data_IF_173040774213
#
_entry.id   IF_173040774213
#
_cell.length_a   1.000
_cell.length_b   1.000
_cell.length_c   1.000
_cell.angle_alpha   90.00
_cell.angle_beta   90.00
_cell.angle_gamma   90.00
#
_symmetry.space_group_name_H-M   'P 1'
#
loop_
_entity.id
_entity.type
_entity.pdbx_description
1 polymer ?
#
# COMPACT_ATOMS: atom_id res chain seq x y z
N UNK A 1 -5.10 1.12 22.77
CA UNK A 1 -3.99 0.32 22.75
C UNK A 1 -3.34 1.12 21.02
N UNK A 2 -2.35 1.71 21.27
CA UNK A 2 -1.95 2.59 20.28
C UNK A 2 -1.15 1.67 19.74
N UNK A 3 -1.15 1.03 18.30
CA UNK A 3 -0.36 -0.24 17.83
C UNK A 3 0.71 1.10 16.47
N UNK A 4 1.60 0.39 17.04
CA UNK A 4 2.69 1.08 16.66
C UNK A 4 2.90 0.89 15.33
N UNK A 5 2.19 2.08 14.47
CA UNK A 5 2.06 1.50 12.95
C UNK A 5 3.41 1.51 12.43
N UNK A 6 4.30 -0.05 12.10
CA UNK A 6 5.40 0.19 11.72
C UNK A 6 5.34 0.93 10.03
N UNK A 7 6.23 1.78 9.72
CA UNK A 7 6.52 2.26 8.26
C UNK A 7 7.30 1.13 7.37
N UNK A 8 6.77 0.84 6.49
CA UNK A 8 6.71 0.09 5.11
C UNK A 8 8.62 0.91 4.81
N UNK A 9 9.51 -0.27 4.81
CA UNK A 9 10.29 0.80 4.00
C UNK A 9 10.64 1.00 2.80
N UNK A 10 11.44 1.79 1.88
CA UNK A 10 11.32 1.01 0.42
C UNK A 10 11.42 -0.43 -0.06
N UNK A 11 12.12 -1.09 0.62
CA UNK A 11 12.52 -2.05 0.15
C UNK A 11 11.44 -2.94 0.25
N UNK A 12 10.33 -2.60 1.51
CA UNK A 12 9.05 -3.66 2.05
C UNK A 12 8.14 -2.76 0.48
N UNK A 13 7.78 -2.11 0.04
CA UNK A 13 7.22 -1.46 -0.98
C UNK A 13 7.78 -2.00 -2.07
N UNK A 14 8.58 -1.90 -2.45
CA UNK A 14 9.27 -2.54 -3.84
C UNK A 14 8.53 -4.24 -4.19
N UNK A 15 9.48 -4.78 -2.80
CA UNK A 15 9.19 -6.05 -3.09
C UNK A 15 7.09 -6.57 -2.90
N UNK A 16 6.62 -5.81 -2.06
CA UNK A 16 5.21 -6.10 -2.38
C UNK A 16 4.62 -5.41 -3.78
N UNK A 17 5.65 -4.42 -4.45
CA UNK A 17 5.08 -4.61 -5.58
C UNK A 17 5.23 -5.45 -6.46
N UNK A 18 6.32 -5.92 -6.45
CA UNK A 18 6.84 -6.81 -7.35
C UNK A 18 5.80 -8.07 -7.56
N UNK A 19 5.30 -8.55 -6.13
CA UNK A 19 4.70 -9.51 -5.70
C UNK A 19 3.37 -9.49 -6.51
N UNK A 20 2.36 -7.82 -5.98
CA UNK A 20 1.50 -7.37 -7.03
C UNK A 20 1.73 -7.45 -8.36
N UNK A 21 2.63 -7.84 -9.47
CA UNK A 21 3.08 -7.37 -10.39
C UNK A 21 3.15 -8.82 -11.21
N UNK A 22 4.06 -9.59 -9.95
CA UNK A 22 3.80 -11.19 -10.77
C UNK A 22 2.57 -11.98 -10.47
N UNK A 23 1.37 -11.58 -9.65
CA UNK A 23 0.26 -11.90 -9.92
C UNK A 23 -0.67 -11.95 -10.96
N UNK A 24 -1.84 -13.11 -11.29
CA UNK A 24 -2.43 -12.75 -12.52
C UNK A 24 -3.04 -11.16 -12.66
N UNK A 25 -3.04 -10.54 -13.77
CA UNK A 25 -4.18 -9.41 -13.90
C UNK A 25 -5.54 -9.73 -13.15
N UNK A 26 -5.79 -8.38 -12.94
CA UNK A 26 -7.71 -8.27 -12.17
C UNK A 26 -8.14 -7.43 -13.17
N UNK A 27 -9.48 -7.10 -13.11
CA UNK A 27 -10.05 -7.50 -11.98
C UNK A 27 -10.21 -8.93 -11.57
N UNK A 28 -10.14 -9.71 -10.59
CA UNK A 28 -10.32 -11.09 -9.99
C UNK A 28 -11.79 -10.89 -9.81
N UNK A 29 -12.35 -12.65 -9.64
CA UNK A 29 -13.57 -12.71 -9.80
C UNK A 29 -14.19 -13.52 -8.82
N UNK A 30 -15.35 -13.86 -7.95
CA UNK A 30 -15.57 -14.58 -6.84
C UNK A 30 -16.69 -15.19 -7.65
N UNK A 31 -16.77 -16.83 -8.16
CA UNK A 31 -17.93 -17.57 -8.53
C UNK A 31 -18.59 -18.48 -7.68
N UNK A 32 -19.41 -18.35 -6.97
CA UNK A 32 -19.69 -19.65 -5.74
C UNK A 32 -19.85 -20.77 -7.10
N UNK A 33 -19.37 -21.57 -6.08
CA UNK A 33 -19.53 -23.11 -6.91
C UNK A 33 -20.47 -24.37 -6.15
N UNK A 34 -21.05 -24.88 -6.88
CA UNK A 34 -22.42 -26.19 -6.62
C UNK A 34 -22.04 -27.05 -5.97
N UNK A 35 -20.11 -26.58 -5.05
CA UNK A 35 -19.74 -27.89 -4.45
C UNK A 35 -19.06 -27.53 -3.09
N UNK A 36 -19.25 -26.39 -2.49
CA UNK A 36 -19.44 -25.37 -0.78
C UNK A 36 -17.54 -24.95 -1.16
N UNK A 37 -17.29 -24.27 -2.18
CA UNK A 37 -16.32 -23.39 -2.33
C UNK A 37 -16.62 -22.35 -2.85
N UNK A 38 -15.49 -20.91 -2.98
CA UNK A 38 -15.41 -20.28 -3.51
C UNK A 38 -14.51 -19.96 -4.71
N UNK A 39 -14.64 -20.33 -5.75
CA UNK A 39 -13.16 -20.28 -6.67
C UNK A 39 -13.05 -18.72 -6.85
N UNK A 40 -11.51 -18.67 -7.58
CA UNK A 40 -11.55 -16.77 -7.43
C UNK A 40 -11.05 -17.09 -9.54
N UNK A 41 -10.85 -16.10 -10.06
CA UNK A 41 -10.71 -16.16 -11.16
C UNK A 41 -10.54 -15.03 -11.86
N UNK A 42 -9.02 -15.23 -12.17
CA UNK A 42 -8.80 -13.85 -13.18
C UNK A 42 -9.26 -13.84 -14.36
N UNK A 43 -8.77 -12.38 -15.25
CA UNK A 43 -9.39 -11.78 -16.31
C UNK A 43 -9.23 -12.89 -17.58
N UNK A 44 -8.74 -14.22 -17.69
CA UNK A 44 -8.78 -14.77 -18.60
C UNK A 44 -9.29 -16.51 -18.11
N UNK A 45 -9.84 -16.34 -17.49
CA UNK A 45 -11.15 -17.62 -16.60
C UNK A 45 -10.37 -18.85 -16.06
N UNK A 46 -8.86 -18.41 -16.11
CA UNK A 46 -7.83 -19.49 -15.43
C UNK A 46 -8.60 -19.62 -13.70
N UNK A 47 -9.10 -20.87 -13.88
CA UNK A 47 -9.53 -21.37 -12.13
C UNK A 47 -8.17 -21.82 -11.45
N UNK A 48 -8.32 -21.16 -10.24
CA UNK A 48 -7.49 -21.65 -9.30
C UNK A 48 -8.59 -21.74 -7.75
N UNK A 49 -8.43 -23.32 -7.95
CA UNK A 49 -9.34 -24.00 -6.89
C UNK A 49 -8.97 -23.64 -5.41
N UNK A 50 -8.61 -22.67 -5.03
CA UNK A 50 -8.40 -22.03 -3.72
C UNK A 50 -9.44 -22.47 -2.69
N UNK A 51 -9.47 -23.73 -1.94
CA UNK A 51 -10.73 -24.01 -0.87
C UNK A 51 -10.56 -22.94 0.25
N UNK A 52 -10.84 -21.68 -0.37
CA UNK A 52 -11.60 -20.58 0.43
C UNK A 52 -12.73 -20.29 1.29
N UNK A 53 -12.62 -20.68 2.62
CA UNK A 53 -13.61 -21.28 3.41
C UNK A 53 -14.38 -20.52 3.26
N UNK A 54 -14.39 -18.74 3.28
CA UNK A 54 -15.99 -18.03 3.00
C UNK A 54 -15.77 -17.01 2.11
N UNK A 55 -16.86 -16.58 1.39
CA UNK A 55 -17.37 -15.79 0.45
C UNK A 55 -16.49 -14.68 0.35
N UNK A 56 -16.64 -14.35 2.00
CA UNK A 56 -15.64 -12.86 2.39
C UNK A 56 -14.49 -12.71 2.30
N UNK A 57 -13.89 -13.91 2.52
CA UNK A 57 -12.12 -13.98 2.54
C UNK A 57 -11.87 -14.10 0.73
N UNK A 58 -12.71 -14.61 -0.01
CA UNK A 58 -12.39 -14.68 -1.37
C UNK A 58 -12.85 -13.38 -1.97
N UNK A 59 -13.73 -12.33 -1.56
CA UNK A 59 -13.96 -11.22 -1.97
C UNK A 59 -13.06 -9.99 -1.14
N UNK A 60 -12.63 -10.71 -0.47
CA UNK A 60 -11.05 -9.92 0.22
C UNK A 60 -10.08 -9.94 -0.36
N UNK A 61 -9.64 -11.61 -0.90
CA UNK A 61 -8.37 -11.42 -1.90
C UNK A 61 -8.90 -10.86 -3.16
N UNK A 62 -10.12 -11.13 -3.79
CA UNK A 62 -10.24 -10.33 -5.22
C UNK A 62 -10.04 -9.20 -5.40
N UNK A 63 -10.85 -8.56 -4.49
CA UNK A 63 -10.49 -6.51 -4.65
C UNK A 63 -8.47 -6.38 -3.93
N UNK A 64 -8.29 -7.09 -3.02
CA UNK A 64 -6.64 -6.96 -2.94
C UNK A 64 -5.52 -7.13 -4.08
N UNK A 65 -6.03 -7.42 -4.88
CA UNK A 65 -5.80 -7.32 -6.25
C UNK A 65 -5.63 -5.70 -6.58
N UNK A 66 -6.50 -5.14 -6.83
CA UNK A 66 -6.78 -3.70 -7.51
C UNK A 66 -6.33 -2.90 -6.42
N UNK A 67 -6.72 -3.15 -4.95
CA UNK A 67 -6.74 -2.49 -3.68
C UNK A 67 -4.99 -2.34 -3.51
N UNK A 68 -4.33 -3.30 -3.60
CA UNK A 68 -2.47 -3.14 -3.15
C UNK A 68 -1.89 -2.36 -4.27
N UNK A 69 -2.25 -2.53 -5.55
CA UNK A 69 -1.35 -1.33 -6.46
C UNK A 69 -1.96 0.18 -6.19
N UNK A 70 -3.66 -0.06 -5.78
CA UNK A 70 -3.46 1.54 -5.31
C UNK A 70 -2.67 2.27 -4.15
N UNK A 71 -2.94 1.57 -3.46
CA UNK A 71 -2.48 1.79 -2.43
C UNK A 71 -0.96 1.76 -2.21
N UNK A 72 -0.58 0.98 -3.03
CA UNK A 72 1.07 1.59 -3.05
C UNK A 72 1.46 2.90 -4.12
N UNK A 73 0.61 3.22 -4.82
CA UNK A 73 0.85 4.63 -5.57
C UNK A 73 0.64 5.53 -4.52
N UNK A 74 -0.49 5.36 -3.80
CA UNK A 74 -0.86 6.46 -3.04
C UNK A 74 0.42 6.64 -1.58
N UNK A 75 0.89 5.78 -0.99
CA UNK A 75 2.33 5.68 -0.47
C UNK A 75 3.26 6.52 -0.84
N UNK A 76 3.54 5.92 -2.33
CA UNK A 76 4.38 6.37 -3.34
C UNK A 76 4.11 8.07 -2.77
N UNK A 77 2.87 8.46 -3.93
CA UNK A 77 2.75 10.08 -3.70
C UNK A 77 2.29 11.06 -2.54
N UNK A 78 2.53 10.39 -1.44
CA UNK A 78 2.33 10.54 0.21
C UNK A 78 4.06 10.93 0.69
N UNK A 79 4.64 10.03 -0.12
CA UNK A 79 6.32 10.32 0.51
C UNK A 79 6.92 11.25 -0.70
N UNK A 80 6.50 11.55 -1.86
CA UNK A 80 6.75 12.43 -2.60
C UNK A 80 6.28 13.78 -1.64
N UNK A 81 5.19 13.87 -1.76
CA UNK A 81 4.63 15.48 -1.05
C UNK A 81 5.66 15.68 0.35
N UNK A 82 6.05 14.33 1.05
CA UNK A 82 6.78 14.35 2.28
C UNK A 82 8.25 14.95 1.85
N UNK A 83 8.64 14.51 1.05
CA UNK A 83 9.66 14.97 0.21
C UNK A 83 10.15 16.16 0.17
N UNK A 84 9.11 16.40 -0.98
CA UNK A 84 8.98 18.31 -1.12
C UNK A 84 8.89 19.25 0.19
N UNK A 85 8.24 19.10 0.95
CA UNK A 85 7.90 19.43 2.47
C UNK A 85 9.17 19.49 3.08
N UNK A 86 9.87 18.14 2.90
CA UNK A 86 11.40 18.56 3.94
C UNK A 86 12.57 19.34 3.04
N UNK A 87 12.47 19.23 1.43
CA UNK A 87 13.20 20.24 0.97
C UNK A 87 12.40 21.83 0.57
N UNK A 88 11.59 22.22 1.05
CA UNK A 88 11.19 23.34 0.68
C UNK A 88 12.12 24.86 1.47
N UNK A 89 12.68 24.91 0.68
CA UNK A 89 12.85 26.53 1.63
C UNK A 89 12.12 27.80 1.50
N UNK A 90 12.04 27.88 2.66
CA UNK A 90 10.58 28.95 2.73
C UNK A 90 10.90 30.27 1.86
N UNK A 91 10.38 30.82 0.95
CA UNK A 91 10.52 32.38 0.42
C UNK A 91 10.72 33.48 1.34
N UNK A 92 12.07 34.07 1.33
CA UNK A 92 11.86 35.22 2.21
C UNK A 92 10.85 36.03 2.61
N UNK A 93 10.64 36.00 4.17
CA UNK A 93 9.37 37.00 4.36
C UNK A 93 8.37 36.21 5.43
N UNK A 94 8.03 35.16 5.05
CA UNK A 94 7.44 33.81 6.03
C UNK A 94 7.50 33.65 6.97
N UNK A 95 7.34 33.40 8.25
CA UNK A 95 7.49 33.44 9.86
C UNK A 95 8.35 31.96 9.56
N UNK A 96 10.15 32.11 9.69
CA UNK A 96 10.63 30.66 9.73
C UNK A 96 10.19 29.60 10.21
N UNK A 97 9.95 30.30 11.97
CA UNK A 97 10.28 29.03 12.25
C UNK A 97 8.37 27.88 12.16
N UNK A 98 7.80 28.35 11.84
CA UNK A 98 6.20 27.37 11.73
C UNK A 98 6.58 26.47 10.48
N UNK A 99 7.57 27.25 9.45
CA UNK A 99 8.02 26.08 8.34
C UNK A 99 9.46 25.67 8.43
N UNK A 100 10.26 25.70 9.25
CA UNK A 100 11.05 24.91 10.01
C UNK A 100 10.37 23.40 10.75
N UNK A 101 9.67 23.72 11.41
CA UNK A 101 8.83 22.72 12.04
C UNK A 101 7.82 21.50 10.89
N UNK A 102 7.95 22.07 9.77
CA UNK A 102 7.08 21.11 9.17
C UNK A 102 7.96 20.32 8.14
N UNK A 103 9.00 21.31 8.07
CA UNK A 103 10.60 20.43 7.65
C UNK A 103 11.16 19.20 8.23
N UNK A 104 10.57 19.93 9.76
CA UNK A 104 11.35 18.50 10.33
C UNK A 104 10.43 17.72 10.91
N UNK A 105 9.29 17.71 10.20
CA UNK A 105 7.86 16.91 11.00
C UNK A 105 8.67 16.03 9.79
N UNK A 106 8.28 16.50 8.24
CA UNK A 106 8.74 15.55 7.40
C UNK A 106 9.59 14.92 7.04
N UNK A 107 10.72 15.16 7.36
CA UNK A 107 12.02 14.46 7.20
C UNK A 107 11.72 13.26 8.49
N UNK A 108 11.61 13.46 9.53
CA UNK A 108 11.07 12.21 10.67
C UNK A 108 10.00 11.49 9.94
N UNK A 109 9.07 11.85 9.29
CA UNK A 109 8.36 11.23 8.69
C UNK A 109 8.50 10.59 7.39
N UNK A 110 10.00 10.57 7.15
CA UNK A 110 10.06 9.63 6.07
C UNK A 110 11.51 8.91 6.62
N UNK A 111 12.24 9.26 7.87
CA UNK A 111 13.09 8.65 8.18
C UNK A 111 13.03 7.45 9.04
N UNK A 112 11.84 7.66 9.69
CA UNK A 112 11.30 6.28 11.12
C UNK A 112 10.93 4.85 10.36
N UNK A 113 11.69 4.77 9.41
CA UNK A 113 11.50 2.54 8.81
C UNK A 113 13.05 2.24 9.08
N UNK A 114 14.18 3.11 9.83
CA UNK A 114 15.39 2.47 10.63
C UNK A 114 14.59 1.81 12.33
N UNK A 115 14.98 0.94 11.73
CA UNK A 115 15.51 -0.14 13.08
C UNK A 115 16.00 0.46 14.08
N UNK A 116 14.75 0.86 15.65
CA UNK A 116 15.62 0.85 16.87
C UNK A 116 15.47 -0.66 17.29
N UNK A 117 17.14 -1.46 16.62
CA UNK A 117 17.56 -2.70 17.55
C UNK A 117 18.27 -1.81 19.22
#
# INVERSE_FOLDING_TARGET
MTATVKHLTPEEIAATRERAEKATPGPWRVVPDNIGGFPIFDVQDRLDRSLIHTVEDAEFIAHAREDIPKLLAEVERLRTALAEMATYEAPYGLEAEGYEVLRIMARQALDNGGDTQ
#
